data_IF_057525547309
#
_entry.id   IF_057525547309
#
_cell.length_a   1.000
_cell.length_b   1.000
_cell.length_c   1.000
_cell.angle_alpha   90.00
_cell.angle_beta   90.00
_cell.angle_gamma   90.00
#
_symmetry.space_group_name_H-M   'P 1'
#
loop_
_entity.id
_entity.type
_entity.pdbx_description
1 polymer ?
#
# COMPACT_ATOMS: atom_id res chain seq x y z
N UNK A 1 -8.34 21.86 -12.83
CA UNK A 1 -7.05 21.25 -12.59
C UNK A 1 -6.48 21.48 -14.11
N UNK A 2 -6.26 21.07 -15.15
CA UNK A 2 -5.41 21.87 -16.11
C UNK A 2 -5.02 22.82 -15.93
N UNK A 3 -5.83 23.54 -15.91
CA UNK A 3 -5.68 25.21 -16.09
C UNK A 3 -5.02 25.95 -14.70
N UNK A 4 -4.36 24.67 -14.20
CA UNK A 4 -3.66 25.59 -12.66
C UNK A 4 -2.10 25.03 -12.89
N UNK A 5 -2.17 23.78 -13.53
CA UNK A 5 -1.12 23.26 -13.83
C UNK A 5 0.11 24.23 -15.39
N UNK A 6 -0.79 24.64 -15.95
CA UNK A 6 0.11 25.53 -17.21
C UNK A 6 0.58 26.83 -16.72
N UNK A 7 -0.03 27.01 -15.20
CA UNK A 7 -0.01 28.82 -14.60
C UNK A 7 1.40 27.99 -13.81
N UNK A 8 1.88 27.22 -12.98
CA UNK A 8 3.05 26.87 -12.17
C UNK A 8 3.82 26.35 -13.41
N UNK A 9 3.76 26.12 -14.61
CA UNK A 9 4.68 25.70 -15.11
C UNK A 9 5.55 26.92 -16.14
N UNK A 10 4.28 27.97 -16.53
CA UNK A 10 5.09 29.39 -16.64
C UNK A 10 5.02 30.23 -15.56
N UNK A 11 4.81 30.04 -14.04
CA UNK A 11 5.34 30.69 -12.78
C UNK A 11 7.16 30.16 -12.68
N UNK A 12 7.26 29.18 -12.99
CA UNK A 12 8.91 28.74 -12.89
C UNK A 12 9.69 29.04 -13.45
N UNK A 13 9.24 29.84 -14.62
CA UNK A 13 10.25 30.63 -15.80
C UNK A 13 10.40 31.36 -15.87
N UNK A 14 9.54 32.40 -14.74
CA UNK A 14 9.75 33.73 -14.28
C UNK A 14 10.33 34.29 -13.28
N UNK A 15 10.90 33.26 -12.49
CA UNK A 15 11.53 33.71 -11.08
C UNK A 15 12.77 32.82 -11.10
N UNK A 16 13.54 32.68 -11.92
CA UNK A 16 15.32 32.54 -11.71
C UNK A 16 15.89 34.00 -11.71
N UNK A 17 16.07 34.03 -10.12
CA UNK A 17 17.49 35.57 -9.97
C UNK A 17 18.58 34.60 -11.07
N UNK A 18 19.38 35.56 -11.74
CA UNK A 18 20.51 35.36 -12.60
C UNK A 18 21.78 34.93 -11.27
N UNK A 19 21.86 33.81 -10.80
CA UNK A 19 23.12 33.46 -10.34
C UNK A 19 23.67 32.44 -11.01
N UNK A 20 24.96 33.14 -11.33
CA UNK A 20 25.71 32.39 -11.76
C UNK A 20 26.26 31.40 -10.77
N UNK A 21 25.90 30.53 -10.48
CA UNK A 21 26.40 29.69 -9.59
C UNK A 21 26.81 28.16 -10.60
N UNK A 22 28.30 27.43 -10.24
CA UNK A 22 28.59 26.50 -10.67
C UNK A 22 27.57 25.58 -10.80
N UNK A 23 26.61 25.15 -12.32
CA UNK A 23 25.93 24.12 -12.15
C UNK A 23 26.77 23.01 -11.70
N UNK A 24 26.62 21.63 -10.93
CA UNK A 24 27.57 20.81 -10.38
C UNK A 24 27.05 20.02 -11.96
N UNK A 25 27.52 20.23 -12.85
CA UNK A 25 27.53 19.20 -13.98
C UNK A 25 27.61 17.62 -13.40
N UNK A 26 26.90 16.83 -13.75
CA UNK A 26 27.94 15.46 -13.56
C UNK A 26 29.07 15.01 -14.88
N UNK A 27 30.33 14.82 -14.04
CA UNK A 27 31.66 14.56 -14.36
C UNK A 27 31.55 13.34 -15.24
N UNK A 28 30.28 13.07 -16.47
CA UNK A 28 30.40 11.74 -17.12
C UNK A 28 31.49 10.88 -17.80
N UNK A 29 32.26 11.77 -18.54
CA UNK A 29 33.62 11.54 -19.08
C UNK A 29 34.78 10.80 -18.02
N UNK A 30 34.60 12.19 -17.21
CA UNK A 30 36.04 11.87 -16.24
C UNK A 30 35.52 9.91 -14.93
N UNK A 31 34.02 10.33 -15.32
CA UNK A 31 33.65 9.23 -14.65
C UNK A 31 33.96 7.59 -15.39
N UNK A 32 33.75 7.42 -16.27
CA UNK A 32 33.93 6.49 -17.38
C UNK A 32 35.45 6.20 -17.60
N UNK A 33 36.09 7.17 -17.52
CA UNK A 33 38.15 7.17 -17.63
C UNK A 33 38.26 6.70 -15.92
N UNK A 34 37.68 7.00 -15.02
CA UNK A 34 37.94 6.10 -13.58
C UNK A 34 37.42 4.63 -14.05
N UNK A 35 36.59 4.33 -14.31
CA UNK A 35 36.18 3.32 -14.62
C UNK A 35 36.89 2.35 -15.23
N UNK A 36 37.24 2.68 -16.60
CA UNK A 36 38.64 1.74 -17.41
C UNK A 36 39.62 1.73 -16.88
N UNK A 37 40.16 3.25 -15.85
CA UNK A 37 41.47 3.05 -14.94
C UNK A 37 41.06 1.67 -14.23
N UNK A 38 40.04 1.29 -13.51
CA UNK A 38 39.97 0.62 -12.65
C UNK A 38 39.94 -1.09 -13.09
N UNK A 39 39.02 -1.03 -14.36
CA UNK A 39 39.13 -2.53 -15.18
C UNK A 39 40.41 -2.88 -15.53
N UNK A 40 41.15 -1.79 -16.33
CA UNK A 40 43.14 -1.93 -15.88
C UNK A 40 43.64 -2.86 -14.76
N UNK A 41 42.88 -2.16 -13.79
CA UNK A 41 44.18 -2.39 -12.36
C UNK A 41 43.16 -3.53 -11.88
N UNK A 42 42.15 -4.00 -12.10
CA UNK A 42 41.72 -5.70 -11.92
C UNK A 42 41.99 -6.43 -12.77
N UNK A 43 42.27 -6.25 -14.39
CA UNK A 43 42.76 -7.22 -15.10
C UNK A 43 44.42 -7.10 -14.57
N UNK A 44 44.86 -6.53 -14.03
CA UNK A 44 46.50 -6.72 -13.82
C UNK A 44 46.35 -7.81 -12.52
N UNK A 45 46.62 -9.21 -12.63
CA UNK A 45 47.05 -9.87 -11.86
C UNK A 45 47.70 -9.74 -10.63
N UNK A 46 48.89 -9.29 -10.63
CA UNK A 46 49.20 -8.19 -8.99
C UNK A 46 48.31 -7.64 -7.98
N UNK A 47 48.00 -6.67 -9.26
CA UNK A 47 47.24 -5.58 -8.49
C UNK A 47 45.47 -5.80 -8.18
N UNK A 48 45.08 -6.95 -8.86
CA UNK A 48 43.88 -7.95 -8.51
C UNK A 48 43.80 -8.50 -7.50
N UNK A 49 45.41 -8.85 -7.03
CA UNK A 49 45.41 -9.62 -5.41
C UNK A 49 45.61 -8.69 -4.48
N UNK A 50 45.00 -7.33 -4.66
CA UNK A 50 45.06 -6.40 -3.61
C UNK A 50 43.75 -6.10 -3.10
N UNK A 51 42.78 -6.52 -2.04
CA UNK A 51 41.96 -6.02 -1.48
C UNK A 51 41.46 -4.62 -2.41
N UNK A 52 42.33 -3.81 -1.30
CA UNK A 52 42.10 -2.52 -1.53
C UNK A 52 42.19 -1.75 -2.77
N UNK A 53 41.94 -2.73 -4.08
CA UNK A 53 41.88 -1.92 -5.45
C UNK A 53 40.27 -2.34 -5.99
N UNK A 54 39.95 -3.39 -5.45
CA UNK A 54 38.39 -4.10 -5.30
C UNK A 54 37.76 -3.00 -4.49
N UNK A 55 37.71 -2.70 -3.46
CA UNK A 55 37.40 -1.84 -2.49
C UNK A 55 36.79 -0.46 -3.45
N UNK A 56 38.19 -0.16 -3.89
CA UNK A 56 38.10 1.07 -4.75
C UNK A 56 36.99 1.08 -5.91
N UNK A 57 37.38 -0.38 -6.68
CA UNK A 57 36.16 -0.55 -8.07
C UNK A 57 35.08 -0.16 -7.03
N UNK A 58 34.75 -1.31 -6.14
CA UNK A 58 33.41 -0.84 -5.69
C UNK A 58 32.50 0.40 -5.49
N UNK A 59 33.49 1.48 -5.32
CA UNK A 59 32.94 2.91 -4.41
C UNK A 59 33.47 3.79 -6.05
N UNK A 60 33.81 3.49 -6.92
CA UNK A 60 34.15 3.95 -8.39
C UNK A 60 32.52 3.42 -8.75
N UNK A 61 32.06 2.01 -8.94
CA UNK A 61 30.81 1.84 -9.75
C UNK A 61 29.93 2.31 -8.83
N UNK A 62 29.65 2.42 -7.29
CA UNK A 62 28.30 3.10 -6.44
C UNK A 62 28.51 4.79 -7.30
N UNK A 63 29.89 5.71 -7.24
CA UNK A 63 29.84 6.61 -7.74
C UNK A 63 29.21 6.91 -9.04
N UNK A 64 29.16 5.57 -10.00
CA UNK A 64 28.40 5.57 -11.20
C UNK A 64 27.03 5.42 -11.14
N UNK A 65 26.74 4.65 -10.29
CA UNK A 65 25.24 4.26 -9.88
C UNK A 65 24.51 5.60 -9.27
N UNK A 66 25.14 6.30 -8.89
CA UNK A 66 24.80 7.02 -7.92
C UNK A 66 24.59 8.58 -8.56
N UNK A 67 25.30 8.59 -9.64
CA UNK A 67 25.90 10.09 -10.56
C UNK A 67 24.84 11.05 -10.27
N UNK A 68 24.05 10.95 -11.40
CA UNK A 68 22.60 11.80 -11.53
C UNK A 68 21.50 12.25 -10.29
N UNK A 69 21.49 11.03 -9.13
CA UNK A 69 20.55 10.97 -7.76
C UNK A 69 21.39 10.97 -7.10
N UNK A 70 22.50 11.38 -6.44
CA UNK A 70 23.35 11.23 -4.65
C UNK A 70 22.74 12.66 -4.20
N UNK A 71 22.68 13.42 -4.96
CA UNK A 71 21.69 14.61 -4.35
C UNK A 71 20.43 14.94 -4.40
N UNK A 72 19.43 13.75 -5.54
CA UNK A 72 17.87 14.09 -5.48
C UNK A 72 17.10 13.35 -4.20
N UNK A 73 16.57 13.79 -3.74
CA UNK A 73 15.43 13.14 -2.89
C UNK A 73 13.92 13.31 -2.90
N UNK A 74 13.10 12.54 -2.55
CA UNK A 74 11.79 12.70 -2.39
C UNK A 74 11.63 13.70 -1.45
N UNK A 75 10.31 14.95 -1.90
CA UNK A 75 10.28 16.01 -1.53
C UNK A 75 10.85 17.35 -1.38
N UNK A 76 11.99 16.86 -2.02
CA UNK A 76 13.25 18.28 -2.46
C UNK A 76 12.54 19.50 -3.31
N UNK A 77 12.04 20.27 -2.70
CA UNK A 77 11.72 21.71 -3.20
C UNK A 77 11.84 21.99 -4.57
N UNK A 78 11.37 22.30 -5.85
CA UNK A 78 11.87 22.45 -7.17
C UNK A 78 12.53 24.04 -7.41
N UNK A 79 12.79 24.71 -6.51
CA UNK A 79 13.88 25.82 -6.47
C UNK A 79 15.42 25.02 -5.95
N UNK A 80 15.31 23.80 -5.21
CA UNK A 80 16.71 23.30 -4.83
C UNK A 80 17.32 23.07 -5.71
N UNK A 81 15.73 22.14 -6.51
CA UNK A 81 16.89 21.64 -7.69
C UNK A 81 17.12 22.23 -9.03
N UNK A 82 16.21 23.07 -8.96
CA UNK A 82 17.25 24.69 -9.94
C UNK A 82 18.06 25.00 -9.43
N UNK A 83 18.33 25.02 -8.34
CA UNK A 83 19.70 25.57 -8.09
C UNK A 83 20.98 24.79 -7.76
N UNK A 84 20.67 23.38 -7.70
CA UNK A 84 21.31 22.35 -7.83
C UNK A 84 22.06 21.73 -9.10
N UNK A 85 21.00 21.55 -10.16
CA UNK A 85 21.23 21.36 -11.50
C UNK A 85 21.31 22.55 -12.67
N UNK A 86 20.47 23.53 -12.56
CA UNK A 86 20.44 24.56 -13.39
C UNK A 86 19.01 24.01 -13.94
N UNK A 87 18.69 24.68 -15.12
CA UNK A 87 17.49 24.89 -16.23
C UNK A 87 17.41 23.27 -16.72
N UNK A 88 16.00 22.82 -16.75
CA UNK A 88 15.91 21.67 -17.46
C UNK A 88 16.01 21.72 -18.57
N UNK A 89 16.46 20.86 -19.85
CA UNK A 89 16.77 21.19 -21.06
C UNK A 89 15.46 20.81 -21.79
N UNK A 90 14.34 20.00 -21.14
CA UNK A 90 13.08 19.69 -21.42
C UNK A 90 12.26 19.92 -20.09
N UNK A 91 11.08 20.54 -20.76
CA UNK A 91 9.59 20.46 -19.09
C UNK A 91 8.64 19.81 -20.30
N UNK A 92 8.01 18.55 -19.98
CA UNK A 92 6.33 18.35 -20.16
C UNK A 92 5.71 18.14 -19.26
N UNK A 93 4.19 17.90 -19.70
CA UNK A 93 3.51 17.22 -18.74
C UNK A 93 3.39 15.65 -18.87
N UNK A 94 3.19 14.79 -17.95
CA UNK A 94 3.22 13.28 -17.40
C UNK A 94 2.24 12.98 -16.45
N UNK A 95 1.84 12.11 -16.29
CA UNK A 95 0.94 11.13 -15.90
C UNK A 95 1.58 9.89 -15.21
N UNK A 96 1.11 9.75 -13.91
CA UNK A 96 1.33 8.62 -13.31
C UNK A 96 0.62 8.50 -12.73
N UNK A 97 -0.12 6.97 -12.46
CA UNK A 97 -1.47 6.27 -12.05
C UNK A 97 -2.80 7.44 -12.08
N UNK A 98 -2.92 8.11 -13.24
CA UNK A 98 -3.77 9.09 -13.17
C UNK A 98 -3.50 10.74 -12.94
N UNK A 99 -2.46 10.57 -11.76
CA UNK A 99 -1.67 12.32 -11.64
C UNK A 99 -1.04 13.09 -12.10
N UNK A 100 -1.48 13.69 -13.02
CA UNK A 100 -1.01 15.21 -13.42
C UNK A 100 0.94 15.47 -12.14
N UNK A 101 2.17 15.18 -13.16
CA UNK A 101 3.54 15.96 -12.98
C UNK A 101 4.03 16.65 -14.12
N UNK A 102 4.62 17.83 -13.46
CA UNK A 102 5.60 18.05 -13.98
C UNK A 102 7.13 17.37 -14.27
N UNK A 103 7.38 16.77 -15.46
CA UNK A 103 8.98 15.90 -15.86
C UNK A 103 9.64 17.08 -16.20
N UNK A 104 10.64 17.17 -15.51
CA UNK A 104 11.90 17.67 -16.19
C UNK A 104 12.98 17.04 -16.39
N UNK A 105 13.48 17.33 -17.86
CA UNK A 105 14.52 16.22 -18.28
C UNK A 105 16.00 17.23 -18.29
N UNK A 106 16.93 16.25 -17.68
CA UNK A 106 18.47 17.01 -17.94
C UNK A 106 19.14 15.63 -18.88
N UNK A 107 20.24 15.74 -18.85
CA UNK A 107 21.41 14.69 -19.41
C UNK A 107 21.04 13.47 -18.45
N UNK A 108 20.56 12.81 -19.35
CA UNK A 108 20.40 11.13 -18.61
C UNK A 108 19.68 10.85 -18.01
N UNK A 109 18.97 11.94 -17.06
CA UNK A 109 17.79 11.30 -16.38
C UNK A 109 16.49 12.45 -16.06
N UNK A 110 15.49 12.28 -15.66
CA UNK A 110 14.28 13.21 -15.21
C UNK A 110 13.76 13.39 -14.10
N UNK A 111 13.53 14.07 -13.87
CA UNK A 111 12.58 14.51 -12.65
C UNK A 111 11.27 14.77 -12.48
N UNK A 112 10.39 14.06 -11.73
CA UNK A 112 8.75 14.08 -11.23
C UNK A 112 8.18 15.36 -10.28
N UNK A 113 7.83 16.53 -10.70
CA UNK A 113 7.35 17.45 -9.69
C UNK A 113 6.07 17.71 -9.27
N UNK A 114 5.66 17.09 -8.26
CA UNK A 114 3.79 17.33 -8.05
C UNK A 114 3.34 18.58 -8.06
N UNK A 115 2.18 18.23 -7.94
CA UNK A 115 1.76 20.34 -7.58
C UNK A 115 1.89 20.56 -6.50
N UNK A 116 1.92 20.37 -4.96
CA UNK A 116 3.10 21.05 -4.41
C UNK A 116 4.54 21.35 -4.72
N UNK A 117 5.03 21.46 -5.83
CA UNK A 117 6.37 21.91 -6.54
C UNK A 117 7.36 20.96 -5.91
N UNK A 118 7.29 19.84 -5.16
CA UNK A 118 8.33 18.73 -5.02
C UNK A 118 8.24 17.59 -5.33
N UNK A 119 9.87 17.29 -5.36
CA UNK A 119 10.15 15.68 -6.27
C UNK A 119 9.08 14.89 -5.64
N UNK A 120 8.66 13.71 -6.41
CA UNK A 120 8.20 12.66 -6.33
C UNK A 120 8.59 11.88 -6.47
N UNK A 121 9.68 11.62 -7.68
CA UNK A 121 10.25 10.19 -8.15
C UNK A 121 11.30 11.11 -9.81
N UNK A 122 11.96 9.79 -9.96
CA UNK A 122 12.66 10.33 -10.94
C UNK A 122 12.95 9.24 -12.20
N UNK A 123 13.78 9.09 -13.03
CA UNK A 123 13.78 8.27 -14.04
C UNK A 123 15.14 8.17 -14.61
N UNK A 124 16.55 7.35 -14.27
CA UNK A 124 17.28 7.46 -15.26
C UNK A 124 17.91 6.48 -16.54
N UNK A 125 16.92 6.81 -17.46
CA UNK A 125 16.78 5.96 -18.62
C UNK A 125 18.46 5.85 -19.44
N UNK A 126 19.57 6.36 -18.83
CA UNK A 126 20.43 6.27 -19.53
C UNK A 126 21.82 6.40 -18.36
N UNK A 127 21.54 5.33 -17.59
CA UNK A 127 22.59 5.29 -16.75
C UNK A 127 24.09 5.04 -16.80
N UNK A 128 24.94 6.05 -16.18
CA UNK A 128 26.49 6.38 -16.50
C UNK A 128 27.02 5.38 -17.05
N UNK A 129 26.86 3.66 -16.18
CA UNK A 129 27.05 2.91 -16.12
C UNK A 129 26.66 1.85 -15.71
N UNK A 130 25.93 1.06 -17.02
CA UNK A 130 24.44 -0.04 -16.97
C UNK A 130 25.01 -1.28 -16.09
N UNK A 131 24.63 -2.06 -15.18
CA UNK A 131 24.70 -2.48 -13.99
C UNK A 131 25.62 -1.95 -12.90
N UNK A 132 25.70 -1.56 -12.67
CA UNK A 132 26.99 -0.62 -11.94
C UNK A 132 27.06 -1.33 -10.71
N UNK A 133 25.71 -1.12 -9.83
CA UNK A 133 25.13 -1.74 -8.48
C UNK A 133 25.63 -3.14 -8.81
N UNK A 134 25.92 -4.43 -9.70
CA UNK A 134 25.94 -5.69 -9.75
C UNK A 134 27.23 -5.61 -9.51
N UNK A 135 28.48 -4.70 -10.54
CA UNK A 135 29.48 -4.62 -10.27
C UNK A 135 30.05 -4.41 -9.06
N UNK A 136 29.73 -3.45 -7.94
CA UNK A 136 30.04 -2.78 -6.81
C UNK A 136 30.07 -4.04 -5.75
N UNK A 137 28.70 -4.76 -6.09
CA UNK A 137 28.61 -6.13 -5.10
C UNK A 137 29.37 -6.82 -5.42
N UNK A 138 29.97 -7.60 -6.50
CA UNK A 138 31.17 -8.01 -7.05
C UNK A 138 32.60 -7.82 -6.73
N UNK A 139 32.89 -7.02 -6.70
CA UNK A 139 33.77 -6.04 -6.07
C UNK A 139 34.12 -5.82 -4.24
N UNK A 140 32.94 -5.60 -3.45
CA UNK A 140 32.72 -5.84 -1.81
C UNK A 140 33.35 -7.24 -1.92
N UNK A 141 32.64 -8.26 -2.71
CA UNK A 141 32.65 -9.93 -2.29
C UNK A 141 34.07 -9.98 -2.33
N UNK A 142 34.82 -9.58 -3.57
CA UNK A 142 36.15 -10.18 -3.92
C UNK A 142 36.88 -9.94 -2.90
N UNK A 143 36.56 -8.05 -2.52
CA UNK A 143 37.80 -7.50 -1.24
C UNK A 143 37.83 -8.39 -0.16
N UNK A 144 36.47 -8.58 0.48
CA UNK A 144 36.28 -9.52 1.50
C UNK A 144 36.93 -10.44 1.42
N UNK A 145 36.91 -11.39 0.58
CA UNK A 145 37.00 -12.95 0.19
C UNK A 145 38.70 -12.75 0.28
N UNK A 146 39.33 -11.70 -0.06
CA UNK A 146 40.85 -11.57 -0.29
C UNK A 146 41.29 -10.72 1.00
N UNK A 147 40.53 -10.28 1.75
CA UNK A 147 40.69 -9.53 3.19
C UNK A 147 39.94 -9.61 3.68
N UNK A 148 39.48 -10.43 5.32
CA UNK A 148 38.46 -10.70 5.69
C UNK A 148 38.49 -9.08 6.55
N UNK A 149 39.94 -9.01 7.26
CA UNK A 149 40.19 -7.54 8.08
C UNK A 149 38.77 -6.34 7.14
N UNK A 150 38.95 -6.00 6.38
CA UNK A 150 38.20 -5.05 5.82
C UNK A 150 36.36 -5.58 5.74
N UNK A 151 36.04 -5.99 6.78
CA UNK A 151 34.84 -6.42 6.97
C UNK A 151 33.90 -5.25 7.43
N UNK A 152 34.58 -4.08 8.08
CA UNK A 152 33.83 -2.89 8.82
C UNK A 152 33.83 -2.01 7.11
N UNK A 153 34.48 -1.91 6.40
CA UNK A 153 34.76 -0.89 5.07
C UNK A 153 33.51 -1.87 4.00
N UNK A 154 33.59 -3.00 3.61
CA UNK A 154 33.13 -3.67 2.98
C UNK A 154 31.53 -3.69 3.33
N UNK A 155 31.25 -3.75 4.92
CA UNK A 155 30.06 -3.72 5.29
C UNK A 155 29.66 -1.96 5.09
N UNK A 156 30.12 -0.85 5.44
CA UNK A 156 29.98 0.65 5.02
C UNK A 156 29.43 0.85 3.75
N UNK A 157 30.22 0.11 3.00
CA UNK A 157 29.85 -0.03 1.39
C UNK A 157 28.95 -0.91 0.91
N UNK A 158 28.18 -2.06 1.52
CA UNK A 158 26.56 -2.69 1.45
C UNK A 158 25.72 -1.73 2.13
N UNK A 159 25.92 -1.15 3.12
CA UNK A 159 24.94 -0.85 3.43
C UNK A 159 24.73 0.61 2.53
N UNK A 160 25.46 1.05 1.59
CA UNK A 160 25.41 2.08 0.73
C UNK A 160 24.32 1.63 -1.13
N UNK A 161 24.87 0.14 -0.67
CA UNK A 161 24.47 -0.27 -2.24
C UNK A 161 23.24 -0.77 -1.49
N UNK A 162 23.00 -1.14 -0.53
CA UNK A 162 21.29 -1.17 -0.54
C UNK A 162 20.41 -0.21 0.07
N UNK A 163 20.84 1.07 0.36
CA UNK A 163 20.26 2.18 0.10
C UNK A 163 19.84 2.57 -1.12
N UNK A 164 21.28 2.24 -1.97
CA UNK A 164 20.44 2.80 -3.61
C UNK A 164 19.62 2.42 -4.20
N UNK A 165 19.57 0.55 -4.12
CA UNK A 165 19.04 -0.45 -4.40
C UNK A 165 17.28 0.47 -4.11
N UNK A 166 17.34 0.26 -2.74
CA UNK A 166 16.34 0.51 -1.95
C UNK A 166 15.31 1.76 -2.83
N UNK A 167 16.76 2.72 -3.06
CA UNK A 167 15.87 4.08 -3.82
C UNK A 167 15.20 4.16 -4.93
N UNK A 168 15.90 3.36 -5.79
CA UNK A 168 15.10 2.81 -7.23
C UNK A 168 14.17 2.07 -6.96
N UNK A 169 14.17 1.13 -6.23
CA UNK A 169 13.31 0.58 -5.65
C UNK A 169 12.02 1.28 -5.48
N UNK A 170 11.77 2.21 -4.46
CA UNK A 170 10.56 3.50 -4.06
C UNK A 170 10.13 4.02 -5.37
N UNK A 171 10.91 4.47 -6.62
CA UNK A 171 11.26 5.33 -7.86
C UNK A 171 10.04 4.53 -8.69
N UNK A 172 10.78 3.07 -8.87
CA UNK A 172 10.04 1.91 -9.76
C UNK A 172 8.68 2.10 -9.03
N UNK A 173 8.31 1.82 -7.93
CA UNK A 173 6.79 1.89 -7.40
C UNK A 173 6.43 3.18 -7.24
N UNK A 174 6.91 4.11 -7.42
CA UNK A 174 6.49 5.34 -7.47
C UNK A 174 5.90 5.34 -9.07
N UNK A 175 6.43 5.19 -9.77
CA UNK A 175 6.22 4.92 -11.64
C UNK A 175 5.66 3.72 -12.09
N UNK A 176 5.09 3.07 -11.27
CA UNK A 176 4.05 1.98 -11.17
C UNK A 176 4.99 0.81 -12.19
N UNK A 177 6.60 0.60 -12.16
CA UNK A 177 6.67 -0.33 -12.42
C UNK A 177 6.70 -1.59 -11.27
N UNK A 178 5.76 -1.99 -10.90
CA UNK A 178 6.11 -2.84 -9.51
C UNK A 178 7.15 -4.10 -9.85
N UNK A 179 6.78 -4.87 -11.17
CA UNK A 179 7.87 -5.59 -11.20
C UNK A 179 8.97 -5.51 -11.06
N UNK A 180 9.44 -4.18 -11.25
CA UNK A 180 11.13 -3.69 -11.33
C UNK A 180 11.40 -2.89 -9.56
N UNK A 181 10.05 -2.80 -9.21
CA UNK A 181 10.03 -2.29 -7.60
C UNK A 181 10.34 -3.61 -6.56
N UNK A 182 9.71 -4.83 -6.90
CA UNK A 182 10.06 -6.10 -6.61
C UNK A 182 11.68 -6.13 -6.49
N UNK A 183 11.73 -6.65 -7.53
CA UNK A 183 13.22 -7.06 -8.09
C UNK A 183 14.75 -6.54 -7.50
N UNK A 184 14.29 -5.05 -7.21
CA UNK A 184 15.28 -4.31 -6.66
C UNK A 184 14.82 -4.52 -4.87
N UNK A 185 13.27 -4.54 -4.09
CA UNK A 185 13.47 -4.89 -3.14
C UNK A 185 14.27 -6.61 -2.59
N UNK A 186 14.03 -7.62 -3.29
CA UNK A 186 14.11 -8.60 -3.35
C UNK A 186 15.73 -8.49 -3.16
N UNK A 187 16.61 -7.90 -4.40
CA UNK A 187 17.80 -7.72 -4.49
C UNK A 187 18.19 -6.61 -3.49
N UNK A 188 17.61 -6.08 -2.46
CA UNK A 188 18.22 -5.76 -1.70
C UNK A 188 18.42 -6.59 -0.29
N UNK A 189 17.59 -7.31 0.03
CA UNK A 189 17.21 -8.68 0.66
C UNK A 189 18.16 -9.46 0.47
N UNK A 190 18.84 -10.33 -0.71
CA UNK A 190 19.44 -11.08 -0.78
C UNK A 190 20.79 -10.21 -0.53
N UNK A 191 20.91 -9.04 -0.94
CA UNK A 191 22.68 -8.44 -0.56
C UNK A 191 22.41 -8.51 0.73
N UNK A 192 21.58 -7.82 1.97
CA UNK A 192 22.05 -7.81 3.37
C UNK A 192 22.38 -8.95 3.80
N UNK A 193 21.94 -10.57 2.98
CA UNK A 193 22.25 -11.46 3.68
C UNK A 193 23.64 -12.21 2.95
N UNK A 194 24.72 -11.36 2.51
CA UNK A 194 25.36 -11.70 2.21
C UNK A 194 26.94 -11.49 3.30
N UNK A 195 27.91 -12.33 3.53
CA UNK A 195 28.75 -12.34 4.84
C UNK A 195 29.41 -11.12 4.80
N UNK A 196 29.72 -10.78 3.47
CA UNK A 196 30.81 -9.43 3.09
C UNK A 196 29.52 -8.20 3.44
N UNK A 197 28.86 -8.54 3.84
CA UNK A 197 27.68 -7.36 4.31
C UNK A 197 27.55 -6.75 5.65
N UNK A 198 27.97 -7.89 6.44
CA UNK A 198 27.79 -7.47 7.84
C UNK A 198 26.77 -6.64 8.56
N UNK A 199 25.59 -6.27 8.18
CA UNK A 199 25.00 -6.01 8.90
C UNK A 199 23.41 -7.00 8.71
N UNK A 200 22.70 -6.23 9.74
CA UNK A 200 21.49 -7.15 10.09
C UNK A 200 20.59 -7.51 8.51
N UNK A 201 19.68 -8.39 8.37
CA UNK A 201 18.50 -9.19 7.54
C UNK A 201 17.97 -7.71 7.52
N UNK A 202 17.82 -7.87 6.17
CA UNK A 202 16.41 -6.49 5.51
C UNK A 202 15.44 -6.86 5.61
N UNK A 203 14.85 -7.18 6.64
CA UNK A 203 13.61 -7.85 6.70
C UNK A 203 12.46 -7.06 6.36
N UNK A 204 12.45 -5.60 5.89
CA UNK A 204 11.68 -4.96 5.33
C UNK A 204 11.74 -4.68 3.76
N UNK A 205 12.47 -4.91 3.45
CA UNK A 205 12.76 -5.25 1.78
C UNK A 205 12.20 -6.37 1.19
N UNK A 206 12.64 -8.00 1.39
CA UNK A 206 11.80 -8.79 1.72
C UNK A 206 10.37 -8.72 1.45
N UNK A 207 9.52 -8.09 3.08
CA UNK A 207 8.13 -7.45 3.01
C UNK A 207 7.56 -6.86 1.55
N UNK A 208 8.58 -5.65 1.47
CA UNK A 208 8.07 -4.80 0.24
C UNK A 208 8.48 -5.29 -1.26
N UNK A 209 9.42 -6.36 -1.29
CA UNK A 209 9.22 -7.24 -2.40
C UNK A 209 8.14 -7.92 -2.80
N UNK A 210 7.58 -9.07 -1.97
CA UNK A 210 5.99 -9.03 -1.91
C UNK A 210 5.08 -8.65 -2.20
N UNK A 211 4.83 -7.45 -1.29
CA UNK A 211 3.72 -6.72 -1.31
C UNK A 211 3.94 -5.84 -2.65
N UNK A 212 4.80 -5.32 -3.17
CA UNK A 212 5.36 -4.62 -4.95
C UNK A 212 4.75 -5.99 -6.02
N UNK A 213 4.97 -7.18 -5.69
CA UNK A 213 4.86 -8.19 -6.11
C UNK A 213 3.31 -8.63 -6.09
N UNK A 214 2.52 -8.44 -5.39
CA UNK A 214 1.26 -8.65 -5.21
C UNK A 214 0.75 -7.78 -6.22
N UNK A 215 1.30 -6.42 -6.10
CA UNK A 215 0.42 -4.88 -7.32
C UNK A 215 0.67 -5.36 -8.57
N UNK A 216 2.17 -6.00 -8.90
CA UNK A 216 2.17 -6.66 -10.59
C UNK A 216 1.94 -7.50 -10.69
N UNK A 217 1.17 -8.50 -10.49
CA UNK A 217 0.13 -9.68 -10.58
C UNK A 217 1.22 -11.09 -10.61
N UNK A 218 2.16 -11.02 -9.64
CA UNK A 218 2.88 -11.63 -9.93
C UNK A 218 2.66 -12.63 -8.10
N UNK A 219 2.16 -13.26 -8.30
CA UNK A 219 1.31 -13.66 -6.89
C UNK A 219 1.96 -15.00 -6.38
N UNK A 220 2.63 -15.42 -6.88
CA UNK A 220 3.70 -16.72 -6.58
C UNK A 220 4.85 -16.26 -6.15
N UNK A 221 5.90 -14.65 -6.69
CA UNK A 221 6.61 -14.19 -6.07
C UNK A 221 6.18 -13.51 -4.55
N UNK A 222 5.10 -13.15 -4.52
CA UNK A 222 4.75 -12.38 -3.70
C UNK A 222 4.14 -13.33 -2.27
N UNK A 223 3.49 -14.42 -2.49
CA UNK A 223 3.30 -15.28 -1.75
C UNK A 223 4.80 -15.65 -0.81
N UNK A 224 5.58 -16.18 -2.13
CA UNK A 224 7.41 -16.51 -1.25
C UNK A 224 7.34 -15.70 -0.46
N UNK A 225 7.80 -14.46 -0.88
CA UNK A 225 8.38 -13.43 -0.54
C UNK A 225 7.91 -12.91 1.07
N UNK A 226 7.05 -12.57 1.08
CA UNK A 226 6.30 -12.21 2.17
C UNK A 226 5.92 -13.88 3.51
N UNK A 227 6.17 -14.48 2.66
CA UNK A 227 6.23 -15.80 4.00
C UNK A 227 8.05 -15.87 4.40
N UNK A 228 8.64 -15.41 3.94
CA UNK A 228 10.14 -15.33 4.24
C UNK A 228 10.22 -14.18 5.20
N UNK A 229 9.32 -12.92 4.88
CA UNK A 229 9.15 -11.97 6.17
C UNK A 229 8.35 -12.16 7.04
N UNK A 230 7.16 -13.04 7.12
CA UNK A 230 6.64 -13.85 8.26
C UNK A 230 7.73 -14.50 9.44
N UNK A 231 8.61 -15.45 8.61
CA UNK A 231 9.94 -16.33 9.34
C UNK A 231 10.72 -15.49 9.59
N UNK A 232 10.95 -14.64 9.03
CA UNK A 232 12.30 -13.23 9.93
C UNK A 232 11.18 -12.50 10.74
N UNK A 233 10.30 -12.81 11.68
CA UNK A 233 9.28 -11.52 12.10
C UNK A 233 8.85 -10.79 11.61
N UNK A 234 9.31 -10.58 10.23
CA UNK A 234 8.71 -8.64 10.45
C UNK A 234 6.64 -8.99 9.69
N UNK A 235 5.56 -8.54 10.35
CA UNK A 235 4.24 -8.62 10.51
C UNK A 235 3.79 -7.57 10.34
N UNK A 236 4.30 -5.74 10.38
CA UNK A 236 3.52 -4.96 10.27
C UNK A 236 2.04 -4.93 10.82
N UNK A 237 2.51 -5.08 12.12
CA UNK A 237 1.09 -5.15 12.51
C UNK A 237 -0.20 -5.81 12.13
N UNK A 238 0.57 -6.91 11.43
CA UNK A 238 -0.56 -7.99 11.25
C UNK A 238 -0.98 -7.44 9.74
N UNK A 239 -0.53 -6.49 8.95
CA UNK A 239 -0.80 -6.29 7.78
C UNK A 239 -0.31 -7.25 6.62
N UNK A 240 0.22 -7.90 6.83
CA UNK A 240 1.35 -9.17 6.52
C UNK A 240 0.06 -10.16 5.56
N UNK A 241 -0.28 -10.54 6.82
CA UNK A 241 -1.52 -11.67 6.77
C UNK A 241 -2.25 -11.17 5.61
N UNK A 242 -2.85 -10.22 5.46
CA UNK A 242 -4.21 -9.51 4.64
C UNK A 242 -3.37 -9.83 3.16
N UNK A 243 -2.37 -8.90 3.21
CA UNK A 243 -1.46 -9.09 1.35
C UNK A 243 -1.01 -10.34 0.91
N UNK A 244 -0.92 -11.35 2.28
CA UNK A 244 -0.65 -12.74 2.08
C UNK A 244 -1.54 -13.47 1.42
N UNK A 245 -2.73 -13.47 2.33
CA UNK A 245 -4.06 -14.43 1.86
C UNK A 245 -4.55 -13.65 0.65
N UNK A 246 -4.86 -12.47 -0.19
CA UNK A 246 -5.16 -11.76 -1.10
C UNK A 246 -4.03 -12.39 -2.51
N UNK A 247 -2.45 -12.68 -2.32
CA UNK A 247 -1.99 -13.15 -3.04
C UNK A 247 -2.12 -14.67 -3.26
N UNK A 248 -2.23 -15.25 -2.21
CA UNK A 248 -2.44 -16.69 -2.08
C UNK A 248 -3.68 -17.10 -2.94
N UNK A 249 -4.83 -16.53 -2.66
CA UNK A 249 -6.60 -16.53 -3.23
C UNK A 249 -6.15 -16.34 -4.45
N UNK A 250 -5.47 -14.91 -4.98
CA UNK A 250 -4.86 -14.76 -6.58
C UNK A 250 -4.55 -16.10 -7.47
N UNK A 251 -3.30 -16.49 -6.33
CA UNK A 251 -2.58 -17.44 -7.23
C UNK A 251 -3.08 -18.66 -7.23
N UNK A 252 -4.08 -19.26 -6.38
CA UNK A 252 -4.87 -20.09 -6.16
C UNK A 252 -6.32 -20.67 -7.37
N UNK A 253 -6.61 -19.12 -7.72
CA UNK A 253 -7.77 -19.02 -7.98
C UNK A 253 -9.61 -19.80 -7.78
N UNK A 254 -9.69 -20.69 -8.51
CA UNK A 254 -10.48 -21.46 -8.48
C UNK A 254 -10.70 -23.01 -7.60
N UNK A 255 -9.08 -23.32 -7.33
CA UNK A 255 -8.70 -24.42 -6.68
C UNK A 255 -8.49 -24.46 -5.15
N UNK A 256 -9.98 -25.39 -4.41
CA UNK A 256 -10.14 -24.92 -2.94
C UNK A 256 -9.03 -25.48 -2.58
N UNK A 257 -8.46 -26.91 -3.00
CA UNK A 257 -7.66 -27.57 -2.39
C UNK A 257 -6.28 -27.05 -2.28
N UNK A 258 -5.37 -26.24 -2.87
CA UNK A 258 -4.60 -25.27 -2.56
C UNK A 258 -5.41 -24.32 -1.74
N UNK A 259 -6.06 -23.38 -2.05
CA UNK A 259 -6.90 -22.28 -0.89
C UNK A 259 -6.38 -22.60 0.13
N UNK A 260 -6.93 -23.96 0.57
CA UNK A 260 -7.16 -24.37 2.10
C UNK A 260 -5.49 -24.60 3.03
N UNK A 261 -4.95 -24.10 2.22
CA UNK A 261 -3.03 -23.98 2.95
C UNK A 261 -3.44 -22.71 3.27
N UNK A 262 -4.24 -21.72 3.13
CA UNK A 262 -3.94 -20.41 3.54
C UNK A 262 -4.94 -20.40 5.22
N UNK A 263 -5.19 -21.70 5.80
CA UNK A 263 -5.78 -21.28 7.12
C UNK A 263 -4.98 -21.60 8.10
N UNK A 264 -3.46 -21.91 7.44
CA UNK A 264 -2.77 -22.53 8.84
C UNK A 264 -1.91 -20.72 8.76
N UNK A 265 -1.55 -20.42 7.94
CA UNK A 265 -0.72 -19.11 8.41
C UNK A 265 -1.63 -18.20 8.78
N UNK A 266 -3.23 -17.97 8.29
CA UNK A 266 -3.73 -16.79 8.69
C UNK A 266 -4.40 -17.35 10.36
N UNK A 267 -4.46 -18.87 10.78
CA UNK A 267 -4.26 -18.81 12.23
C UNK A 267 -3.10 -18.44 12.93
N UNK A 268 -1.88 -19.10 12.38
CA UNK A 268 -0.92 -18.30 13.17
C UNK A 268 -1.17 -16.92 13.05
N UNK A 269 -1.29 -16.17 12.04
CA UNK A 269 -1.80 -14.43 11.70
C UNK A 269 -2.70 -14.15 13.35
N UNK A 270 -3.73 -14.70 13.42
CA UNK A 270 -4.70 -14.45 14.36
C UNK A 270 -4.24 -15.01 15.79
N UNK A 271 -3.52 -15.46 16.07
CA UNK A 271 -2.88 -16.07 17.45
C UNK A 271 -1.49 -15.22 17.81
N UNK A 272 -1.27 -14.08 16.70
CA UNK A 272 -0.04 -13.42 17.12
C UNK A 272 -0.92 -11.93 17.37
N UNK A 273 -1.95 -11.70 16.19
CA UNK A 273 -3.01 -10.68 16.44
C UNK A 273 -4.21 -10.83 16.49
N UNK A 274 -4.56 -10.95 17.79
CA UNK A 274 -5.68 -11.54 17.55
C UNK A 274 -7.07 -10.56 17.75
N UNK A 275 -6.52 -9.27 17.57
CA UNK A 275 -7.39 -7.85 17.41
C UNK A 275 -7.47 -7.02 16.19
N UNK A 276 -6.43 -7.58 15.12
CA UNK A 276 -6.21 -7.66 13.88
C UNK A 276 -7.74 -8.14 13.04
N UNK A 277 -8.64 -7.20 13.05
CA UNK A 277 -10.37 -7.40 12.09
C UNK A 277 -9.82 -8.05 10.26
N UNK A 278 -8.77 -7.64 10.26
CA UNK A 278 -8.63 -8.07 8.43
C UNK A 278 -7.96 -9.50 8.47
N UNK A 279 -7.43 -9.83 9.75
CA UNK A 279 -6.87 -11.36 9.60
C UNK A 279 -8.26 -12.15 9.36
N UNK A 280 -9.19 -11.41 10.59
CA UNK A 280 -10.60 -12.39 11.20
C UNK A 280 -11.08 -12.36 9.85
N UNK A 281 -11.72 -11.11 8.72
CA UNK A 281 -11.81 -10.87 8.01
C UNK A 281 -11.66 -11.73 6.64
N UNK A 282 -10.42 -11.99 7.03
CA UNK A 282 -9.61 -13.13 5.50
C UNK A 282 -10.07 -14.63 5.62
N UNK A 283 -10.02 -14.79 7.40
CA UNK A 283 -10.31 -16.20 7.59
C UNK A 283 -11.77 -16.37 7.31
N UNK A 284 -12.66 -15.53 7.49
CA UNK A 284 -14.26 -15.17 6.88
C UNK A 284 -14.84 -15.74 6.06
N UNK A 285 -13.45 -15.13 4.70
CA UNK A 285 -13.88 -14.95 3.32
C UNK A 285 -13.05 -16.74 3.22
N UNK A 286 -11.99 -16.90 3.73
CA UNK A 286 -11.58 -18.28 3.36
C UNK A 286 -12.38 -19.55 3.91
N UNK A 287 -13.32 -19.59 4.83
CA UNK A 287 -14.33 -20.42 5.17
C UNK A 287 -15.47 -20.45 3.94
N UNK A 288 -15.68 -19.18 4.10
CA UNK A 288 -17.11 -19.21 2.56
C UNK A 288 -16.78 -19.65 1.44
N UNK A 289 -15.51 -19.13 1.21
CA UNK A 289 -14.69 -19.98 -0.64
C UNK A 289 -14.64 -21.18 -0.25
N UNK A 290 -14.22 -21.98 0.91
CA UNK A 290 -13.88 -23.68 0.91
C UNK A 290 -15.69 -24.30 1.30
N UNK A 291 -16.70 -23.34 1.66
CA UNK A 291 -17.83 -23.77 1.92
C UNK A 291 -17.83 -24.39 2.97
N UNK A 292 -16.84 -24.07 3.84
CA UNK A 292 -16.96 -24.44 5.63
C UNK A 292 -17.52 -23.56 6.25
N UNK A 293 -17.94 -23.83 7.83
CA UNK A 293 -19.09 -22.55 8.69
C UNK A 293 -18.05 -21.57 9.42
N UNK A 294 -18.04 -20.31 8.75
CA UNK A 294 -17.44 -19.50 9.90
C UNK A 294 -17.35 -19.51 10.97
N UNK A 295 -18.35 -20.14 11.39
CA UNK A 295 -18.90 -19.74 13.00
C UNK A 295 -17.65 -20.58 13.63
N UNK A 296 -16.87 -21.95 13.08
CA UNK A 296 -15.74 -21.97 13.59
C UNK A 296 -14.71 -21.05 13.93
N UNK A 297 -14.81 -19.83 13.68
CA UNK A 297 -13.94 -18.16 14.11
C UNK A 297 -14.27 -17.89 15.39
N UNK A 298 -15.66 -17.78 15.51
CA UNK A 298 -16.17 -17.49 16.64
C UNK A 298 -15.70 -17.62 18.00
N UNK A 299 -15.29 -18.70 18.45
CA UNK A 299 -14.51 -19.37 19.64
C UNK A 299 -13.42 -18.76 19.78
N UNK A 300 -12.33 -18.73 18.94
CA UNK A 300 -11.68 -18.23 18.37
C UNK A 300 -11.23 -16.66 19.21
N UNK A 301 -12.72 -16.03 18.05
CA UNK A 301 -12.33 -14.84 18.97
C UNK A 301 -12.81 -13.86 19.94
N UNK A 302 -14.33 -15.10 20.90
CA UNK A 302 -14.23 -15.14 21.96
C UNK A 302 -12.98 -14.94 22.94
N UNK A 303 -12.59 -16.05 22.94
CA UNK A 303 -11.26 -16.47 23.53
C UNK A 303 -10.37 -15.13 23.68
N UNK A 304 -9.71 -14.14 22.42
CA UNK A 304 -9.07 -12.96 22.42
C UNK A 304 -10.02 -12.07 22.93
N UNK A 305 -11.29 -12.08 22.50
CA UNK A 305 -12.25 -10.81 24.22
C UNK A 305 -11.91 -10.98 25.41
N UNK A 306 -12.09 -12.59 25.77
CA UNK A 306 -11.80 -12.53 27.22
C UNK A 306 -10.18 -12.26 27.66
N UNK A 307 -9.40 -12.38 26.86
CA UNK A 307 -8.16 -11.93 27.02
C UNK A 307 -7.79 -10.14 27.02
N UNK A 308 -8.91 -9.75 25.99
CA UNK A 308 -8.21 -8.34 25.75
C UNK A 308 -10.06 -7.68 25.79
N UNK A 309 -10.88 -7.64 26.80
CA UNK A 309 -12.08 -7.42 26.28
C UNK A 309 -12.88 -5.61 26.25
N UNK A 310 -11.68 -4.75 26.43
CA UNK A 310 -11.55 -3.19 25.79
C UNK A 310 -11.08 -3.08 24.34
N UNK A 311 -10.51 -4.58 23.57
CA UNK A 311 -9.96 -4.30 22.50
C UNK A 311 -11.43 -3.86 21.26
N UNK A 312 -11.74 -2.87 20.87
CA UNK A 312 -12.83 -2.50 20.29
C UNK A 312 -12.55 -3.46 18.89
N UNK A 313 -11.42 -3.86 18.58
CA UNK A 313 -11.36 -4.13 16.85
C UNK A 313 -11.57 -5.77 17.33
N UNK A 314 -11.73 -6.61 18.37
CA UNK A 314 -11.99 -7.58 18.25
C UNK A 314 -13.46 -8.03 18.33
N UNK A 315 -14.11 -7.01 19.08
CA UNK A 315 -15.85 -7.22 18.81
C UNK A 315 -16.35 -6.95 17.96
N UNK A 316 -15.89 -5.90 16.82
CA UNK A 316 -15.52 -5.53 15.26
C UNK A 316 -15.46 -6.71 14.26
N UNK A 317 -14.55 -7.23 14.81
CA UNK A 317 -14.18 -8.48 14.11
C UNK A 317 -15.23 -9.61 14.06
N UNK A 318 -15.72 -9.69 15.56
CA UNK A 318 -17.08 -10.71 15.77
C UNK A 318 -18.43 -10.43 15.25
N UNK A 319 -18.53 -9.22 15.31
CA UNK A 319 -19.52 -8.77 14.64
C UNK A 319 -19.50 -8.91 12.94
N UNK A 320 -18.65 -8.83 12.24
CA UNK A 320 -18.75 -8.90 10.85
C UNK A 320 -18.44 -10.58 10.59
N UNK A 321 -17.74 -11.39 11.72
CA UNK A 321 -18.06 -12.78 11.43
C UNK A 321 -19.30 -13.18 11.83
N UNK A 322 -20.51 -12.30 12.38
CA UNK A 322 -21.95 -13.06 12.20
C UNK A 322 -22.70 -12.52 11.38
N UNK A 323 -22.39 -11.38 11.42
CA UNK A 323 -22.81 -10.29 9.97
C UNK A 323 -22.82 -11.40 8.54
N UNK A 324 -21.37 -12.21 8.50
CA UNK A 324 -21.57 -13.09 7.28
C UNK A 324 -22.26 -14.20 7.49
N UNK A 325 -22.47 -14.64 8.95
CA UNK A 325 -23.57 -15.86 9.12
C UNK A 325 -24.79 -15.34 9.36
N UNK A 326 -25.09 -14.03 8.69
CA UNK A 326 -26.11 -13.91 9.07
C UNK A 326 -27.21 -13.66 10.18
N UNK A 327 -26.46 -13.83 11.18
CA UNK A 327 -26.93 -13.81 12.45
C UNK A 327 -26.67 -11.86 12.82
N UNK A 328 -27.89 -11.70 12.81
CA UNK A 328 -27.68 -10.26 12.44
C UNK A 328 -27.84 -9.66 14.33
N UNK A 329 -28.67 -10.05 15.28
CA UNK A 329 -29.12 -10.20 16.11
C UNK A 329 -27.76 -9.79 17.05
N UNK A 330 -26.51 -11.01 16.73
CA UNK A 330 -25.49 -11.02 17.76
C UNK A 330 -24.16 -10.09 17.29
N UNK A 331 -24.53 -9.66 15.74
CA UNK A 331 -23.54 -8.73 14.86
C UNK A 331 -23.97 -7.19 15.47
N UNK A 332 -25.01 -7.32 15.68
CA UNK A 332 -25.70 -6.24 16.21
C UNK A 332 -24.83 -5.26 17.80
N UNK A 333 -25.23 -6.76 18.69
CA UNK A 333 -24.68 -6.77 20.33
C UNK A 333 -22.97 -6.28 19.97
N UNK A 334 -22.39 -6.70 19.02
CA UNK A 334 -20.96 -6.76 19.00
C UNK A 334 -21.03 -5.72 18.89
N UNK A 335 -21.22 -4.97 17.74
CA UNK A 335 -21.11 -3.51 16.94
C UNK A 335 -21.36 -2.91 17.93
N UNK A 336 -22.53 -2.57 18.86
CA UNK A 336 -23.02 -2.03 19.53
C UNK A 336 -21.60 -2.23 21.12
N UNK A 337 -20.56 -3.10 21.47
CA UNK A 337 -19.70 -3.06 21.98
C UNK A 337 -18.54 -2.60 21.58
N UNK A 338 -18.73 -2.16 20.54
CA UNK A 338 -17.60 -1.30 19.96
C UNK A 338 -17.77 0.27 19.77
N UNK A 339 -18.82 0.15 20.05
CA UNK A 339 -19.64 1.84 19.88
C UNK A 339 -19.17 2.19 21.32
N UNK A 340 -19.54 1.54 22.51
CA UNK A 340 -19.43 1.73 24.03
C UNK A 340 -17.73 1.66 23.88
N UNK A 341 -17.00 1.44 23.55
CA UNK A 341 -15.70 1.17 23.60
C UNK A 341 -15.03 2.28 22.87
N UNK A 342 -15.63 2.57 21.70
CA UNK A 342 -14.84 3.49 21.02
C UNK A 342 -15.93 4.69 20.51
N UNK A 343 -17.19 5.44 20.97
CA UNK A 343 -18.07 6.26 20.24
C UNK A 343 -17.98 6.38 19.20
N UNK A 344 -16.84 6.76 18.72
CA UNK A 344 -15.99 7.83 17.36
C UNK A 344 -15.89 7.13 16.47
N UNK A 345 -16.11 5.52 16.54
CA UNK A 345 -15.72 4.66 15.51
C UNK A 345 -16.77 4.84 14.49
N UNK A 346 -16.80 5.38 13.19
CA UNK A 346 -17.37 5.70 12.58
C UNK A 346 -18.03 3.99 11.35
N UNK A 347 -17.27 3.50 11.46
CA UNK A 347 -17.43 2.04 10.98
C UNK A 347 -18.77 1.31 11.24
N UNK A 348 -18.71 1.26 12.93
CA UNK A 348 -19.45 0.35 13.82
C UNK A 348 -20.90 1.46 13.73
N UNK A 349 -21.09 2.50 13.60
CA UNK A 349 -21.99 3.02 13.58
C UNK A 349 -22.93 2.80 11.81
N UNK A 350 -21.94 2.77 11.18
CA UNK A 350 -22.54 2.16 9.79
C UNK A 350 -23.13 1.05 9.87
N UNK A 351 -22.00 -0.15 10.52
CA UNK A 351 -22.81 -1.76 10.41
C UNK A 351 -24.14 -1.88 11.05
N UNK A 352 -24.23 -0.50 11.86
CA UNK A 352 -25.42 -1.16 12.61
C UNK A 352 -26.35 -1.21 11.93
N UNK A 353 -26.49 0.81 11.13
CA UNK A 353 -26.80 0.74 10.10
C UNK A 353 -27.09 -0.06 8.75
N UNK A 354 -26.06 -0.46 8.74
CA UNK A 354 -26.01 -1.63 7.15
C UNK A 354 -26.62 -2.98 7.75
N UNK A 355 -26.64 -4.00 9.15
CA UNK A 355 -27.56 -4.32 9.58
C UNK A 355 -29.15 -4.58 9.26
N UNK A 356 -29.58 -3.27 9.87
CA UNK A 356 -30.98 -3.06 9.73
C UNK A 356 -31.36 -2.83 8.28
N UNK A 357 -30.72 -2.67 7.68
CA UNK A 357 -30.86 -2.70 5.56
C UNK A 357 -31.10 -4.41 5.80
N UNK A 358 -29.98 -5.01 6.07
CA UNK A 358 -30.22 -6.19 5.75
C UNK A 358 -31.38 -7.00 6.42
N UNK A 359 -31.95 -6.68 7.47
CA UNK A 359 -33.05 -6.99 8.08
C UNK A 359 -34.26 -6.60 7.33
N UNK A 360 -34.45 -5.68 6.91
CA UNK A 360 -35.26 -5.04 6.38
C UNK A 360 -35.52 -5.83 4.70
N UNK A 361 -33.96 -6.23 4.29
CA UNK A 361 -34.11 -6.69 2.78
C UNK A 361 -34.70 -8.00 3.16
N UNK A 362 -34.35 -8.50 3.79
CA UNK A 362 -35.24 -10.18 4.58
C UNK A 362 -36.03 -10.21 5.04
N UNK A 363 -36.59 -9.42 5.03
CA UNK A 363 -38.06 -9.18 6.09
C UNK A 363 -39.00 -8.92 4.29
N UNK A 364 -38.08 -7.92 3.42
CA UNK A 364 -39.20 -7.55 2.38
C UNK A 364 -39.38 -8.55 1.17
N UNK A 365 -38.01 -9.86 1.16
CA UNK A 365 -38.45 -10.91 0.43
C UNK A 365 -39.36 -11.82 1.14
N UNK A 366 -39.30 -11.77 2.56
CA UNK A 366 -40.43 -12.82 3.00
C UNK A 366 -41.40 -12.02 3.15
N UNK A 367 -41.86 -10.75 3.57
CA UNK A 367 -43.72 -10.31 2.52
C UNK A 367 -43.81 -10.50 1.27
N UNK A 368 -42.90 -10.49 0.42
CA UNK A 368 -43.11 -10.83 -1.03
C UNK A 368 -43.67 -12.10 -1.40
N UNK A 369 -42.89 -13.17 -0.42
CA UNK A 369 -43.01 -14.63 -0.59
C UNK A 369 -44.82 -14.97 -0.43
N UNK A 370 -45.45 -14.23 0.36
CA UNK A 370 -46.23 -14.45 1.50
C UNK A 370 -47.26 -14.78 0.21
N UNK A 371 -48.44 -15.34 0.18
CA UNK A 371 -49.78 -15.73 -0.21
C UNK A 371 -50.66 -14.77 0.25
N UNK A 372 -50.61 -13.61 0.12
CA UNK A 372 -51.96 -12.31 0.67
C UNK A 372 -53.14 -12.48 0.44
N UNK A 373 -53.91 -12.37 1.25
CA UNK A 373 -55.11 -12.79 1.39
C UNK A 373 -56.19 -11.48 1.18
N UNK A 374 -55.11 -10.31 1.86
CA UNK A 374 -55.57 -8.99 1.35
C UNK A 374 -54.68 -7.69 1.77
N UNK A 375 -55.35 -6.82 1.20
CA UNK A 375 -53.81 -5.35 1.29
C UNK A 375 -53.97 -5.12 2.38
N UNK A 376 -54.93 -5.00 3.39
CA UNK A 376 -54.01 -4.81 5.06
C UNK A 376 -53.81 -5.20 5.53
N UNK A 377 -53.32 -7.18 5.69
CA UNK A 377 -52.75 -7.90 5.90
C UNK A 377 -51.21 -7.36 5.42
N UNK A 378 -51.04 -7.20 4.07
CA UNK A 378 -49.84 -7.17 3.33
C UNK A 378 -49.19 -5.51 3.57
N UNK A 379 -49.97 -4.75 3.80
CA UNK A 379 -49.71 -3.35 4.31
C UNK A 379 -49.21 -3.50 5.80
N UNK A 380 -49.72 -4.35 6.77
CA UNK A 380 -48.87 -4.45 8.16
C UNK A 380 -47.71 -4.65 7.85
N UNK A 381 -47.65 -6.43 7.54
CA UNK A 381 -46.48 -6.30 7.33
C UNK A 381 -45.21 -5.76 6.43
N UNK A 382 -45.73 -5.13 5.54
CA UNK A 382 -44.89 -4.33 5.02
C UNK A 382 -44.44 -3.12 5.65
N UNK A 383 -45.49 -2.41 6.40
CA UNK A 383 -44.72 -1.40 7.41
C UNK A 383 -43.66 -1.80 8.41
N UNK A 384 -43.29 -3.60 8.75
CA UNK A 384 -42.34 -3.71 9.57
C UNK A 384 -41.19 -3.86 9.03
N UNK A 385 -41.38 -3.70 7.26
CA UNK A 385 -39.90 -3.52 6.72
C UNK A 385 -39.35 -1.69 6.71
N UNK A 386 -40.81 -1.61 6.56
CA UNK A 386 -40.26 -0.23 6.61
C UNK A 386 -39.64 0.61 7.88
N UNK A 387 -39.99 -0.04 8.72
CA UNK A 387 -39.83 0.30 10.33
C UNK A 387 -38.36 0.15 10.44
N UNK A 388 -37.59 -1.06 9.50
CA UNK A 388 -36.48 -1.39 9.81
C UNK A 388 -35.24 -0.69 9.00
N UNK A 389 -35.76 -0.15 7.83
CA UNK A 389 -35.33 0.42 7.10
C UNK A 389 -35.14 2.05 7.55
N UNK A 390 -35.92 2.59 8.57
CA UNK A 390 -36.11 3.62 9.43
C UNK A 390 -35.17 3.68 10.58
N UNK A 391 -34.74 2.74 11.43
CA UNK A 391 -34.16 2.31 12.34
C UNK A 391 -32.56 2.40 11.89
N UNK A 392 -32.30 2.09 10.31
CA UNK A 392 -31.12 2.09 10.12
C UNK A 392 -30.62 3.90 9.97
N UNK A 393 -31.56 4.88 9.74
CA UNK A 393 -31.13 6.12 9.49
C UNK A 393 -30.56 6.74 10.52
N UNK A 394 -30.81 6.82 11.53
CA UNK A 394 -29.98 7.80 12.61
C UNK A 394 -28.07 6.93 13.01
N UNK A 395 -28.17 5.87 12.67
CA UNK A 395 -26.94 5.40 12.68
C UNK A 395 -25.93 5.42 11.52
N UNK A 396 -26.41 5.76 10.51
CA UNK A 396 -26.05 6.10 9.04
C UNK A 396 -25.62 7.86 8.66
N UNK A 397 -26.35 8.21 9.37
CA UNK A 397 -26.62 9.83 9.91
C UNK A 397 -25.15 10.04 10.90
N UNK A 398 -25.05 9.31 12.03
CA UNK A 398 -23.90 9.01 13.22
C UNK A 398 -22.55 9.06 12.41
N UNK A 399 -22.20 7.87 11.58
CA UNK A 399 -21.43 7.06 10.99
C UNK A 399 -20.69 8.52 9.72
N UNK A 400 -21.74 9.07 9.15
CA UNK A 400 -21.47 10.40 8.21
C UNK A 400 -21.10 11.57 9.02
N UNK A 401 -21.74 11.80 10.47
CA UNK A 401 -21.37 13.16 10.92
C UNK A 401 -19.83 13.08 11.24
N UNK A 402 -19.45 11.64 11.85
CA UNK A 402 -17.95 11.27 12.27
C UNK A 402 -16.95 11.68 11.07
N UNK A 403 -17.11 10.67 10.02
CA UNK A 403 -16.54 10.61 8.80
C UNK A 403 -17.18 11.25 7.59
N UNK A 404 -17.39 12.99 7.77
CA UNK A 404 -18.61 12.68 6.24
C UNK A 404 -17.63 12.56 4.99
N UNK A 405 -16.27 12.23 4.43
CA UNK A 405 -15.29 12.31 3.83
C UNK A 405 -15.92 10.35 2.79
N UNK A 406 -16.05 9.54 3.31
CA UNK A 406 -16.56 8.69 2.96
C UNK A 406 -17.84 8.29 2.44
N UNK A 407 -18.06 8.40 1.09
CA UNK A 407 -19.03 8.20 0.19
C UNK A 407 -19.75 7.12 0.45
N UNK A 408 -20.01 6.01 0.90
CA UNK A 408 -20.44 4.77 1.06
C UNK A 408 -21.58 5.14 2.36
N UNK A 409 -21.39 6.25 2.97
CA UNK A 409 -22.05 6.88 4.38
C UNK A 409 -23.23 7.78 3.96
N UNK A 410 -22.90 8.76 2.68
CA UNK A 410 -23.76 9.42 1.99
C UNK A 410 -24.70 8.44 0.70
N UNK A 411 -24.12 7.23 0.23
CA UNK A 411 -24.78 6.65 -0.38
C UNK A 411 -25.81 6.16 0.27
N UNK A 412 -25.65 5.17 1.42
CA UNK A 412 -26.49 4.69 2.27
C UNK A 412 -27.74 5.09 2.46
N UNK A 413 -27.33 6.52 3.24
CA UNK A 413 -28.24 7.69 3.66
C UNK A 413 -29.48 7.76 2.50
N UNK A 414 -28.86 7.98 1.18
CA UNK A 414 -29.83 8.36 0.27
C UNK A 414 -30.83 7.20 -0.25
N UNK A 415 -30.02 6.16 0.17
CA UNK A 415 -30.64 4.76 -0.90
C UNK A 415 -31.71 4.35 0.40
N UNK A 416 -32.04 4.75 1.56
CA UNK A 416 -32.87 4.02 2.79
C UNK A 416 -33.56 5.32 2.98
N UNK A 417 -33.30 6.43 2.81
CA UNK A 417 -34.68 7.71 2.83
C UNK A 417 -35.20 8.15 1.80
N UNK A 418 -34.53 7.48 0.16
CA UNK A 418 -35.43 7.44 -0.86
C UNK A 418 -36.15 5.80 -0.58
N UNK A 419 -36.12 5.23 0.10
CA UNK A 419 -37.43 4.25 0.31
C UNK A 419 -38.32 4.64 1.32
N UNK A 420 -37.65 5.27 1.85
CA UNK A 420 -38.92 5.73 3.31
C UNK A 420 -39.66 6.98 2.99
N UNK A 421 -39.35 7.62 1.55
CA UNK A 421 -39.46 8.93 1.08
C UNK A 421 -41.52 9.30 1.10
N UNK A 422 -42.27 7.95 0.99
CA UNK A 422 -43.43 8.06 0.85
C UNK A 422 -44.19 7.50 2.16
N UNK A 423 -43.33 7.37 3.15
CA UNK A 423 -43.61 7.16 4.86
C UNK A 423 -43.51 8.67 5.79
N UNK A 424 -42.98 9.89 5.03
CA UNK A 424 -43.06 10.59 6.51
C UNK A 424 -41.88 12.20 5.36
N UNK A 425 -42.79 13.03 5.25
CA UNK A 425 -42.13 13.99 4.57
C UNK A 425 -40.75 14.27 4.70
N UNK A 426 -40.65 14.25 6.07
CA UNK A 426 -38.75 14.31 6.62
C UNK A 426 -37.78 13.48 5.98
N UNK A 427 -38.62 12.54 5.58
CA UNK A 427 -37.40 11.21 4.64
C UNK A 427 -37.30 11.93 3.25
N UNK A 428 -38.31 12.47 2.98
CA UNK A 428 -37.66 13.22 1.12
C UNK A 428 -36.77 14.08 1.32
N UNK A 429 -37.16 15.47 2.29
CA UNK A 429 -36.20 16.13 2.65
C UNK A 429 -34.92 15.58 2.85
N UNK A 430 -34.74 14.41 3.46
CA UNK A 430 -33.29 13.90 3.79
C UNK A 430 -33.09 12.91 2.75
N UNK A 431 -33.67 12.61 1.95
CA UNK A 431 -33.21 11.85 0.76
C UNK A 431 -32.11 13.10 -0.18
N UNK A 432 -33.21 14.30 -0.61
CA UNK A 432 -32.83 15.41 -1.50
C UNK A 432 -31.91 16.01 -1.08
N UNK A 433 -31.36 16.33 0.34
CA UNK A 433 -29.79 16.23 0.99
C UNK A 433 -28.89 15.33 0.76
N UNK A 434 -29.13 14.03 1.08
CA UNK A 434 -28.14 13.30 0.80
C UNK A 434 -27.45 12.98 -0.76
N UNK A 435 -28.76 12.89 -1.51
CA UNK A 435 -28.96 12.82 -2.99
C UNK A 435 -27.68 13.76 -3.26
N UNK A 436 -27.76 15.07 -3.21
CA UNK A 436 -27.16 16.15 -3.37
C UNK A 436 -25.48 16.17 -2.75
N UNK A 437 -25.31 15.59 -2.18
CA UNK A 437 -24.12 15.54 -1.05
C UNK A 437 -23.54 13.95 -1.85
N UNK A 438 -24.19 13.02 -2.76
CA UNK A 438 -23.78 12.30 -2.83
C UNK A 438 -23.13 12.75 -4.70
N UNK A 439 -23.74 13.23 -4.69
CA UNK A 439 -23.72 13.80 -6.47
C UNK A 439 -22.39 14.58 -6.51
N UNK A 440 -22.32 15.49 -5.51
CA UNK A 440 -20.83 15.99 -4.89
C UNK A 440 -19.39 15.34 -4.77
N UNK A 441 -19.51 14.17 -4.35
CA UNK A 441 -18.86 13.49 -3.60
C UNK A 441 -18.71 12.79 -4.85
N UNK A 442 -19.33 11.91 -5.89
CA UNK A 442 -18.82 11.13 -6.96
C UNK A 442 -18.52 11.67 -8.21
N UNK A 443 -18.62 12.98 -7.88
CA UNK A 443 -17.86 13.96 -9.09
C UNK A 443 -19.19 13.86 -10.63
N UNK A 444 -20.67 13.55 -10.20
CA UNK A 444 -21.64 13.38 -11.11
C UNK A 444 -22.32 14.47 -11.47
#
# INVERSE_FOLDING_TARGET
MKKTFLTIAAALLMCVPTFAQQQQKVDVEGLLKKIEKSDATIANEKKAAKASNWVKRAEIMMEAETAYTSNIYETMEANMVLMLLGNPATQEQAEVAGNPYLKMGYEGFAIYLGADQRVKGWEVPNPVYPGAVDKAIEAYNKAYDLNPKLAKKTAEGYQKVISAIQKDAGNYYFLRDFNKAAQCFEKAYEVSLMPAAGVSVDTLSIYNAGFTSYFSGDFERSVKDLLIAEELGFYQDGELYNVLYNSYRSMCGEDKEKLAGAKEFLLRGLKQFPGNSNIITCLTDLYLALGENPEEIVPLVKTAIESEPTNAMLWYGLGSVYKELKNYEEAMKAFEEVIKLDPTNSAAHYFIGYLYVLMGDAKNDEVNAMPWTGRESYDREYQKVLDLYAQSVAPFEKAYELNPNEIAFAEYLKVVTFKLRDMDPQYQEKYEKYNEIFKQMSGK
#
